data_IF_861091998744
#
_entry.id   IF_861091998744
#
_cell.length_a   1.000
_cell.length_b   1.000
_cell.length_c   1.000
_cell.angle_alpha   90.00
_cell.angle_beta   90.00
_cell.angle_gamma   90.00
#
_symmetry.space_group_name_H-M   'P 1'
#
loop_
_entity.id
_entity.type
_entity.pdbx_description
1 polymer ?
#
# COMPACT_ATOMS: atom_id res chain seq x y z
N UNK A 1 -7.77 -13.67 5.57
CA UNK A 1 -6.83 -12.73 4.54
C UNK A 1 -5.62 -12.60 5.08
N UNK A 2 -4.39 -12.76 4.02
CA UNK A 2 -3.18 -13.29 4.54
C UNK A 2 -2.31 -12.19 5.53
N UNK A 3 -2.79 -10.69 4.88
CA UNK A 3 -2.73 -9.22 6.21
C UNK A 3 -3.05 -9.58 7.56
N UNK A 4 -3.85 -10.13 8.14
CA UNK A 4 -4.30 -10.87 9.47
C UNK A 4 -3.67 -11.61 9.68
N UNK A 5 -2.66 -13.08 8.86
CA UNK A 5 -2.24 -13.93 9.39
C UNK A 5 -0.48 -13.34 9.43
N UNK A 6 -0.32 -12.64 8.48
CA UNK A 6 0.93 -12.20 9.06
C UNK A 6 0.80 -11.31 10.06
N UNK A 7 0.33 -10.42 10.42
CA UNK A 7 0.57 -9.48 11.93
C UNK A 7 0.03 -10.37 12.99
N UNK A 8 -0.78 -11.39 13.00
CA UNK A 8 -0.81 -12.14 14.23
C UNK A 8 0.46 -12.91 13.99
N UNK A 9 1.22 -13.26 13.20
CA UNK A 9 2.28 -14.05 13.34
C UNK A 9 3.75 -13.32 13.80
N UNK A 10 3.33 -12.15 13.52
CA UNK A 10 4.45 -10.87 14.11
C UNK A 10 4.28 -10.03 15.68
N UNK A 11 2.84 -10.30 15.66
CA UNK A 11 2.49 -10.08 17.65
C UNK A 11 2.87 -11.47 18.02
N UNK A 12 2.91 -12.67 17.78
CA UNK A 12 3.09 -13.87 17.96
C UNK A 12 4.61 -13.97 18.55
N UNK A 13 5.37 -13.56 17.58
CA UNK A 13 6.80 -13.63 17.94
C UNK A 13 7.30 -12.57 19.03
N UNK A 14 6.50 -11.28 18.96
CA UNK A 14 6.57 -10.10 20.45
C UNK A 14 6.03 -10.81 21.34
N UNK A 15 4.75 -11.66 21.48
CA UNK A 15 4.46 -11.77 22.71
C UNK A 15 5.63 -13.07 23.40
N UNK A 16 5.81 -14.20 22.17
CA UNK A 16 7.26 -14.94 22.76
C UNK A 16 8.45 -14.68 23.29
N UNK A 17 8.83 -13.61 22.50
CA UNK A 17 9.76 -12.87 23.44
C UNK A 17 9.96 -11.84 24.30
N UNK A 18 9.15 -11.50 24.83
CA UNK A 18 8.73 -10.82 25.94
C UNK A 18 8.78 -12.04 27.09
N UNK A 19 7.66 -13.17 26.36
CA UNK A 19 7.20 -14.29 27.98
C UNK A 19 8.80 -15.15 28.07
N UNK A 20 9.47 -15.27 27.03
CA UNK A 20 10.40 -16.01 27.27
C UNK A 20 11.89 -14.83 28.01
N UNK A 21 12.18 -13.76 27.86
CA UNK A 21 12.68 -12.43 28.49
C UNK A 21 12.37 -12.50 30.12
N UNK A 22 10.68 -12.51 29.64
CA UNK A 22 10.48 -12.49 31.57
C UNK A 22 10.59 -13.99 32.56
N UNK A 23 10.53 -14.96 31.63
CA UNK A 23 11.01 -15.95 32.41
C UNK A 23 12.36 -16.47 32.37
N UNK A 24 13.63 -15.62 32.07
CA UNK A 24 14.71 -16.13 32.12
C UNK A 24 15.86 -14.56 32.73
N UNK A 25 14.15 -13.65 33.59
CA UNK A 25 15.25 -12.81 34.38
C UNK A 25 15.34 -11.22 33.78
N UNK A 26 15.37 -11.48 32.49
CA UNK A 26 16.32 -10.46 31.34
C UNK A 26 14.83 -9.97 30.51
N UNK A 27 14.28 -9.36 30.67
CA UNK A 27 12.78 -8.52 30.26
C UNK A 27 13.62 -7.35 29.37
N UNK A 28 14.87 -6.65 29.53
CA UNK A 28 15.21 -5.45 28.87
C UNK A 28 15.64 -6.08 27.74
N UNK A 29 16.52 -7.69 27.81
CA UNK A 29 16.84 -8.29 26.54
C UNK A 29 15.47 -9.24 25.99
N UNK A 30 14.53 -9.32 26.33
CA UNK A 30 12.82 -9.64 25.49
C UNK A 30 12.69 -8.64 24.80
N UNK A 31 12.41 -6.97 25.49
CA UNK A 31 12.18 -5.92 24.74
C UNK A 31 12.75 -5.81 23.63
N UNK A 32 14.15 -5.32 23.45
CA UNK A 32 14.89 -5.46 22.42
C UNK A 32 14.45 -6.28 21.60
N UNK A 33 14.78 -7.96 21.57
CA UNK A 33 14.07 -8.74 20.64
C UNK A 33 12.91 -8.60 19.84
N UNK A 34 11.94 -8.08 21.11
CA UNK A 34 10.30 -8.04 20.63
C UNK A 34 10.53 -6.74 19.53
N UNK A 35 10.94 -5.33 19.83
CA UNK A 35 11.26 -4.52 19.19
C UNK A 35 12.00 -4.24 17.58
N UNK A 36 13.17 -5.52 17.49
CA UNK A 36 13.40 -5.92 16.48
C UNK A 36 11.98 -6.51 15.87
N UNK A 37 11.44 -7.50 15.95
CA UNK A 37 10.54 -8.25 15.29
C UNK A 37 9.54 -7.53 14.84
N UNK A 38 9.00 -6.62 15.90
CA UNK A 38 7.71 -5.40 15.69
C UNK A 38 8.10 -4.41 14.07
N UNK A 39 9.53 -3.82 14.76
CA UNK A 39 9.82 -2.91 13.56
C UNK A 39 10.51 -3.97 12.00
N UNK A 40 11.11 -4.85 12.13
CA UNK A 40 11.39 -5.51 11.21
C UNK A 40 10.11 -6.15 10.30
N UNK A 41 9.33 -6.41 11.07
CA UNK A 41 8.22 -7.26 10.60
C UNK A 41 6.90 -5.85 9.81
N UNK A 42 7.14 -4.69 10.53
CA UNK A 42 6.57 -3.48 9.84
C UNK A 42 7.08 -2.94 8.70
N UNK A 43 8.37 -2.60 8.89
CA UNK A 43 8.98 -2.35 7.56
C UNK A 43 9.27 -3.76 6.62
N UNK A 44 9.26 -4.27 6.54
CA UNK A 44 8.94 -5.99 5.45
C UNK A 44 7.34 -5.44 5.28
N UNK A 45 6.32 -5.48 5.49
CA UNK A 45 5.22 -4.88 5.37
C UNK A 45 5.06 -3.81 4.74
N UNK A 46 5.76 -2.93 5.12
CA UNK A 46 5.66 -1.60 4.21
C UNK A 46 6.24 -1.76 2.95
N UNK A 47 7.58 -2.29 2.48
CA UNK A 47 8.11 -2.03 1.68
C UNK A 47 8.43 -3.02 1.17
N UNK A 48 7.23 -3.88 1.27
CA UNK A 48 7.16 -5.85 0.24
C UNK A 48 6.02 -5.93 0.40
N UNK A 49 5.65 -6.73 1.89
CA UNK A 49 4.60 -7.00 1.45
C UNK A 49 3.30 -6.94 1.20
N UNK A 50 2.68 -5.51 1.58
CA UNK A 50 1.59 -4.86 1.50
C UNK A 50 0.84 -5.56 0.32
N UNK A 51 1.95 -4.93 -0.94
CA UNK A 51 1.40 -4.56 -2.66
C UNK A 51 1.59 -6.49 -3.10
N UNK A 52 2.49 -7.10 -2.26
CA UNK A 52 2.30 -8.48 -3.29
C UNK A 52 1.19 -9.28 -2.50
N UNK A 53 1.00 -9.10 -1.49
CA UNK A 53 -0.17 -9.85 -0.64
C UNK A 53 -1.56 -9.27 -1.44
N UNK A 54 -1.66 -7.95 -1.86
CA UNK A 54 -2.75 -7.11 -2.47
C UNK A 54 -3.08 -8.16 -3.85
N UNK A 55 -2.11 -8.18 -4.80
CA UNK A 55 -1.72 -8.80 -5.71
C UNK A 55 -1.91 -10.36 -5.75
N UNK A 56 -1.30 -10.61 -5.18
CA UNK A 56 -1.32 -11.85 -5.25
C UNK A 56 -1.86 -13.26 -4.36
N UNK A 57 -2.22 -12.86 -3.24
CA UNK A 57 -2.53 -13.13 -2.12
C UNK A 57 -4.17 -12.64 -1.74
N UNK A 58 -4.93 -11.72 -2.11
CA UNK A 58 -6.32 -11.00 -1.94
C UNK A 58 -5.58 -10.28 -0.39
N UNK A 59 -4.72 -9.78 -0.84
CA UNK A 59 -4.65 -8.30 0.48
C UNK A 59 -5.35 -7.47 0.32
N UNK A 60 -5.30 -6.12 1.23
CA UNK A 60 -6.04 -4.88 1.39
C UNK A 60 -5.02 -3.87 1.09
N UNK A 61 -4.69 -2.81 0.26
CA UNK A 61 -4.34 -1.79 0.38
C UNK A 61 -5.29 -0.42 -0.03
N UNK A 62 -5.31 0.56 0.98
CA UNK A 62 -5.89 1.95 0.39
C UNK A 62 -5.55 3.03 -0.06
N UNK A 63 -5.79 3.23 -1.17
CA UNK A 63 -5.29 4.53 -1.82
C UNK A 63 -6.10 5.40 -2.03
N UNK A 64 -6.15 6.70 -1.65
CA UNK A 64 -6.80 8.25 -1.96
C UNK A 64 -7.07 8.78 -3.37
N UNK A 65 -7.72 9.02 -3.77
CA UNK A 65 -7.89 9.77 -5.25
C UNK A 65 -7.39 11.46 -4.76
N UNK A 66 -6.23 12.25 -5.10
CA UNK A 66 -6.16 13.48 -5.22
C UNK A 66 -7.38 13.89 -5.17
N UNK A 67 -7.96 15.15 -4.19
CA UNK A 67 -8.39 16.40 -4.64
C UNK A 67 -8.50 16.69 -5.67
N UNK A 68 -9.95 16.98 -6.18
CA UNK A 68 -10.11 17.56 -7.38
C UNK A 68 -10.25 16.88 -8.65
N UNK A 69 -9.15 15.81 -8.43
CA UNK A 69 -8.84 14.50 -9.61
C UNK A 69 -10.24 13.79 -9.65
N UNK A 70 -10.31 13.12 -10.60
CA UNK A 70 -11.15 12.15 -11.21
C UNK A 70 -10.69 10.35 -11.47
N UNK A 71 -10.90 9.38 -10.61
CA UNK A 71 -10.51 8.29 -10.88
C UNK A 71 -10.40 8.24 -12.42
N UNK A 72 -9.81 7.70 -13.46
CA UNK A 72 -9.91 6.83 -14.37
C UNK A 72 -9.74 5.21 -14.75
N UNK A 73 -8.95 5.38 -14.09
CA UNK A 73 -8.99 3.58 -13.86
C UNK A 73 -7.23 3.28 -12.50
N UNK A 74 -7.52 1.45 -13.03
CA UNK A 74 -6.01 1.21 -11.87
C UNK A 74 -5.80 -0.34 -12.61
N UNK A 75 -4.04 -0.32 -13.23
CA UNK A 75 -3.69 -1.90 -13.73
C UNK A 75 -2.70 -1.79 -12.60
N UNK A 76 -2.18 -3.48 -13.07
CA UNK A 76 -0.78 -3.67 -12.41
C UNK A 76 -0.13 -4.01 -13.35
N UNK A 77 1.32 -3.59 -13.30
CA UNK A 77 2.91 -3.68 -14.10
C UNK A 77 3.80 -4.18 -13.39
N UNK A 78 3.71 -5.81 -13.76
CA UNK A 78 4.15 -6.55 -12.81
C UNK A 78 3.78 -6.52 -11.35
N UNK A 79 4.64 -5.96 -10.33
CA UNK A 79 3.87 -5.89 -8.74
C UNK A 79 4.26 -4.79 -8.39
N UNK A 80 3.92 -3.67 -9.43
CA UNK A 80 3.80 -2.73 -9.19
C UNK A 80 2.01 -1.98 -9.77
N UNK A 81 1.73 -1.22 -8.51
CA UNK A 81 0.10 -0.59 -8.89
C UNK A 81 0.24 0.72 -10.07
N UNK A 82 -0.23 0.83 -11.25
CA UNK A 82 -0.45 2.01 -11.88
C UNK A 82 -1.65 2.39 -11.61
N UNK A 83 -2.16 3.77 -11.28
CA UNK A 83 -3.30 4.63 -11.26
C UNK A 83 -3.12 5.76 -11.91
N UNK A 84 -4.67 5.86 -12.73
CA UNK A 84 -4.71 6.74 -13.46
C UNK A 84 -5.94 7.43 -13.25
N UNK A 85 -5.80 9.11 -12.94
CA UNK A 85 -6.61 9.89 -12.42
C UNK A 85 -6.15 11.29 -13.50
N UNK A 86 -7.47 11.49 -13.84
CA UNK A 86 -7.68 13.14 -14.72
C UNK A 86 -8.06 14.05 -13.89
N UNK A 87 -6.77 16.02 -13.87
CA UNK A 87 -7.21 16.49 -13.50
C UNK A 87 -8.10 17.58 -14.42
N UNK A 88 -9.27 17.70 -14.29
CA UNK A 88 -10.26 18.35 -14.92
C UNK A 88 -9.84 20.25 -15.18
N UNK A 89 -9.20 20.61 -13.87
CA UNK A 89 -8.53 21.99 -13.91
C UNK A 89 -7.30 22.03 -15.45
N UNK A 90 -6.37 21.22 -15.28
CA UNK A 90 -5.43 21.33 -16.32
C UNK A 90 -5.31 20.32 -17.38
N UNK A 91 -6.98 19.63 -17.21
CA UNK A 91 -7.30 18.79 -18.82
C UNK A 91 -5.52 17.93 -18.88
N UNK A 92 -5.27 16.76 -17.67
CA UNK A 92 -4.66 16.17 -17.78
C UNK A 92 -4.79 15.10 -17.25
N UNK A 93 -4.32 14.05 -17.83
CA UNK A 93 -4.73 12.47 -16.90
C UNK A 93 -2.98 12.11 -17.19
N UNK A 94 -2.82 11.93 -15.83
CA UNK A 94 -1.92 11.74 -14.80
C UNK A 94 -1.28 10.05 -14.02
N UNK A 95 -1.16 9.06 -14.75
CA UNK A 95 -0.75 8.07 -14.67
C UNK A 95 0.43 7.84 -13.13
N UNK A 96 0.65 7.72 -12.41
CA UNK A 96 1.01 7.52 -11.20
C UNK A 96 1.48 5.99 -10.45
N UNK A 97 2.69 5.53 -11.09
CA UNK A 97 3.49 4.43 -9.82
C UNK A 97 3.29 4.48 -8.53
N UNK A 98 2.18 3.08 -8.09
CA UNK A 98 3.13 3.28 -6.84
C UNK A 98 3.85 1.36 -6.64
N UNK A 99 4.90 2.05 -6.21
CA UNK A 99 5.96 1.07 -6.43
C UNK A 99 6.04 0.43 -4.54
N UNK A 100 7.18 -0.56 -4.52
CA UNK A 100 6.91 -1.09 -2.98
C UNK A 100 7.94 -0.16 -1.90
N UNK A 101 6.91 0.31 -1.15
CA UNK A 101 7.03 1.50 -0.08
C UNK A 101 7.24 2.44 -0.86
N UNK A 102 6.67 3.14 -1.91
CA UNK A 102 6.38 4.35 -2.21
C UNK A 102 7.71 4.96 -2.84
N UNK A 103 8.92 4.05 -2.63
CA UNK A 103 10.36 5.13 -2.80
C UNK A 103 10.89 5.28 -4.21
N UNK A 104 10.19 4.94 -5.21
CA UNK A 104 10.20 4.96 -7.02
C UNK A 104 9.58 4.72 -7.54
N UNK A 105 8.33 6.41 -7.60
CA UNK A 105 7.40 6.20 -8.43
C UNK A 105 7.18 7.10 -9.40
N UNK A 106 6.98 5.74 -10.54
CA UNK A 106 7.06 6.40 -12.12
C UNK A 106 6.32 7.36 -12.30
N UNK A 107 5.80 8.51 -13.09
CA UNK A 107 4.88 9.20 -13.28
C UNK A 107 4.80 9.65 -14.71
N UNK A 108 3.45 9.95 -15.42
CA UNK A 108 3.57 10.04 -16.90
C UNK A 108 2.29 10.60 -16.69
N UNK A 109 2.38 12.04 -17.43
CA UNK A 109 1.87 13.08 -17.90
C UNK A 109 0.92 13.15 -19.62
N UNK A 110 -0.03 13.08 -19.42
CA UNK A 110 -0.97 13.39 -20.64
C UNK A 110 -1.01 14.72 -20.78
N UNK A 111 -1.43 15.33 -21.56
CA UNK A 111 -1.53 16.26 -21.81
C UNK A 111 -2.76 16.66 -22.77
N UNK A 112 -3.89 17.45 -22.92
CA UNK A 112 -4.88 17.53 -23.59
C UNK A 112 -5.80 15.98 -23.40
N UNK A 113 -5.86 15.63 -22.36
CA UNK A 113 -6.23 14.07 -21.90
C UNK A 113 -7.55 13.82 -22.63
N UNK A 114 -8.33 14.97 -22.14
CA UNK A 114 -10.07 15.30 -22.98
C UNK A 114 -11.03 13.10 -22.95
N UNK A 115 -10.57 12.65 -21.32
CA UNK A 115 -11.29 11.24 -21.05
C UNK A 115 -12.93 11.40 -21.46
N UNK A 116 -13.21 10.40 -22.21
CA UNK A 116 -14.65 10.53 -22.58
C UNK A 116 -15.20 10.20 -20.89
N UNK A 117 -15.51 11.44 -21.17
CA UNK A 117 -16.72 11.62 -19.78
C UNK A 117 -18.19 11.56 -20.12
N UNK A 118 -19.06 10.63 -19.87
CA UNK A 118 -20.43 10.57 -19.77
C UNK A 118 -20.97 11.87 -20.30
N UNK A 119 -21.35 11.86 -21.44
CA UNK A 119 -21.90 13.54 -21.89
C UNK A 119 -23.28 13.24 -20.90
N UNK A 120 -23.35 14.39 -20.60
CA UNK A 120 -24.76 14.53 -19.57
C UNK A 120 -25.74 14.94 -20.84
N UNK A 121 -26.34 13.46 -21.30
CA UNK A 121 -27.30 13.76 -22.36
C UNK A 121 -28.52 14.49 -21.95
N UNK A 122 -28.90 15.73 -22.34
CA UNK A 122 -29.95 16.39 -22.21
C UNK A 122 -30.95 14.92 -22.32
N UNK A 123 -31.43 15.07 -20.92
CA UNK A 123 -32.87 13.97 -20.91
C UNK A 123 -33.67 14.42 -22.25
N UNK A 124 -34.42 14.02 -22.78
CA UNK A 124 -35.74 14.06 -23.54
C UNK A 124 -36.67 14.13 -22.73
#
# INVERSE_FOLDING_TARGET
MVTYLYWAAVIALVIASLFIGSRLGSLKIGAIVAAVFFVGGWLAYYFHYEQVFVKRFGGVMRISVPDGYRHIGATWKEDNLWIENYNPKTNQCIFTEYSKGNILEGRVIIQDCNPLMPSQGTQP
#
